data_IF_695624164290
#
_entry.id   IF_695624164290
#
_cell.length_a   1.000
_cell.length_b   1.000
_cell.length_c   1.000
_cell.angle_alpha   90.00
_cell.angle_beta   90.00
_cell.angle_gamma   90.00
#
_symmetry.space_group_name_H-M   'P 1'
#
loop_
_entity.id
_entity.type
_entity.pdbx_description
1 polymer ?
#
# COMPACT_ATOMS: atom_id res chain seq x y z
N UNK A 1 8.02 -3.94 14.30
CA UNK A 1 8.47 -4.28 14.04
C UNK A 1 8.97 -4.43 13.04
N UNK A 2 9.98 -5.15 12.42
CA UNK A 2 11.41 -5.31 11.35
C UNK A 2 10.44 -5.97 10.48
N UNK A 3 10.40 -4.84 9.00
CA UNK A 3 9.78 -5.13 7.92
C UNK A 3 10.47 -4.73 6.68
N UNK A 4 10.79 -5.52 5.80
CA UNK A 4 11.71 -4.58 4.96
C UNK A 4 11.06 -3.77 4.16
N UNK A 5 11.76 -2.42 3.53
CA UNK A 5 11.26 -1.19 3.01
C UNK A 5 10.67 -2.02 1.60
N UNK A 6 11.24 -3.01 0.75
CA UNK A 6 11.18 -3.09 -0.30
C UNK A 6 11.29 -5.05 -0.23
N UNK A 7 10.05 -5.92 -1.25
CA UNK A 7 10.25 -7.26 -1.01
C UNK A 7 9.55 -7.59 -2.82
N UNK A 8 10.39 -8.54 -3.33
CA UNK A 8 9.95 -9.00 -4.75
C UNK A 8 8.86 -10.00 -4.22
N UNK A 9 7.28 -9.41 -4.88
CA UNK A 9 6.51 -10.37 -4.92
C UNK A 9 5.31 -10.43 -5.55
N UNK A 10 4.36 -11.27 -5.83
CA UNK A 10 3.85 -11.52 -7.37
C UNK A 10 3.00 -10.28 -7.11
N UNK A 11 2.97 -9.80 -8.29
CA UNK A 11 2.06 -8.11 -8.62
C UNK A 11 0.54 -8.71 -9.45
N UNK A 12 -0.53 -8.70 -9.14
CA UNK A 12 -1.74 -8.89 -9.52
C UNK A 12 -2.13 -7.87 -10.80
N UNK A 13 -1.80 -7.05 -10.73
CA UNK A 13 -1.21 -6.13 -12.24
C UNK A 13 -0.77 -6.55 -13.07
N UNK A 14 0.52 -6.87 -12.94
CA UNK A 14 1.36 -7.34 -13.93
C UNK A 14 1.68 -8.79 -14.12
N UNK A 15 1.06 -9.32 -13.49
CA UNK A 15 0.94 -10.82 -13.48
C UNK A 15 2.57 -11.48 -13.40
N UNK A 16 3.22 -10.79 -13.21
CA UNK A 16 4.73 -11.33 -12.60
C UNK A 16 5.46 -11.00 -11.75
N UNK A 17 6.57 -11.29 -10.57
CA UNK A 17 7.27 -10.82 -9.69
C UNK A 17 8.25 -9.52 -9.35
N UNK A 18 7.51 -8.89 -9.30
CA UNK A 18 7.99 -7.20 -9.00
C UNK A 18 8.80 -7.02 -7.72
N UNK A 19 9.72 -5.81 -7.94
CA UNK A 19 9.36 -5.22 -6.70
C UNK A 19 8.80 -4.58 -6.26
N UNK A 20 8.28 -4.61 -4.57
CA UNK A 20 7.08 -3.65 -4.20
C UNK A 20 7.63 -3.17 -2.81
N UNK A 21 7.39 -1.95 -2.75
CA UNK A 21 7.39 -0.95 -1.84
C UNK A 21 6.45 -0.90 -0.66
N UNK A 22 6.80 -1.50 0.40
CA UNK A 22 5.78 -1.23 1.34
C UNK A 22 6.09 -0.16 2.38
N UNK A 23 4.73 0.60 2.64
CA UNK A 23 4.65 1.79 3.42
C UNK A 23 3.50 1.91 4.95
N UNK A 24 3.74 2.39 5.69
CA UNK A 24 2.76 2.27 6.61
C UNK A 24 1.93 2.99 6.11
N UNK A 25 0.31 2.28 6.49
CA UNK A 25 -0.86 3.37 5.98
C UNK A 25 -1.12 4.29 7.21
N UNK A 26 -1.12 5.70 6.22
CA UNK A 26 -1.54 6.84 7.03
C UNK A 26 -2.83 7.54 6.83
N UNK A 27 -3.44 7.39 7.60
CA UNK A 27 -4.88 8.41 7.71
C UNK A 27 -4.57 9.51 7.03
N UNK A 28 -5.37 9.82 5.85
CA UNK A 28 -5.26 11.36 5.04
C UNK A 28 -6.28 12.29 5.64
N UNK A 29 -6.20 13.43 5.42
CA UNK A 29 -6.98 14.61 6.00
C UNK A 29 -8.56 13.81 5.65
N UNK A 30 -9.31 13.69 6.92
CA UNK A 30 -10.50 13.48 6.98
C UNK A 30 -11.29 14.53 6.46
N UNK A 31 -12.36 14.10 5.08
CA UNK A 31 -13.28 14.39 4.35
C UNK A 31 -14.17 14.78 5.39
N UNK A 32 -14.86 15.90 5.74
CA UNK A 32 -16.78 16.77 6.10
C UNK A 32 -17.13 15.86 5.88
N UNK A 33 -18.33 15.32 6.83
CA UNK A 33 -19.48 14.23 6.67
C UNK A 33 -20.28 14.84 5.16
N UNK A 34 -20.02 13.71 4.47
CA UNK A 34 -21.35 14.03 3.34
C UNK A 34 -22.78 13.87 4.13
N UNK A 35 -23.49 14.71 3.69
CA UNK A 35 -25.17 14.60 4.13
C UNK A 35 -25.29 13.17 3.31
N UNK A 36 -25.68 12.19 3.79
CA UNK A 36 -26.50 10.76 3.44
C UNK A 36 -26.90 10.72 2.26
#
# INVERSE_FOLDING_TARGET
>A
MKFPKSMRTHCPRCKTHTDHTVSIYKAGKRRAAKLG
#
